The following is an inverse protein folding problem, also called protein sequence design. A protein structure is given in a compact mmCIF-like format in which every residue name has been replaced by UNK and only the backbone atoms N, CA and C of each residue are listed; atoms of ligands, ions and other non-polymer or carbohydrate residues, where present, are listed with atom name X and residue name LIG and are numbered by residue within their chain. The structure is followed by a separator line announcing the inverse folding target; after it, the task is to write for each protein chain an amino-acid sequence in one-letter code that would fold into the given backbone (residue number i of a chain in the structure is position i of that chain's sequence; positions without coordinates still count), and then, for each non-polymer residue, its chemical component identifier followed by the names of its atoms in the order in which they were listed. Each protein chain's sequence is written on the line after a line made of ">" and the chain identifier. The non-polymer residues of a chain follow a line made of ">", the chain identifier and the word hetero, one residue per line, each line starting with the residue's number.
data_IF_812490852570
#
_entry.id   IF_812490852570
#
_cell.length_a   1.000
_cell.length_b   1.000
_cell.length_c   1.000
_cell.angle_alpha   90.00
_cell.angle_beta   90.00
_cell.angle_gamma   90.00
#
_symmetry.space_group_name_H-M   'P 1'
#
loop_
_entity.id
_entity.type
_entity.pdbx_description
1 polymer ?
#
# COMPACT_ATOMS: atom_id res chain seq x y z
N UNK A 1 -57.86 26.14 5.90
CA UNK A 1 -56.52 25.61 6.17
C UNK A 1 -55.50 26.29 5.28
N UNK A 2 -54.68 27.34 4.98
CA UNK A 2 -53.20 27.37 4.39
C UNK A 2 -52.08 26.47 3.82
N UNK A 3 -52.22 25.60 2.93
CA UNK A 3 -50.70 24.83 2.69
C UNK A 3 -50.36 25.68 1.20
N UNK A 4 -49.14 25.92 1.90
CA UNK A 4 -48.47 26.90 0.72
C UNK A 4 -47.80 25.93 -0.61
N UNK A 5 -47.91 26.34 -2.15
CA UNK A 5 -46.55 25.39 -2.63
C UNK A 5 -45.43 26.40 -2.05
N UNK A 6 -44.16 25.55 -2.32
CA UNK A 6 -43.07 25.80 -2.53
C UNK A 6 -42.33 25.12 -3.71
N UNK A 7 -41.85 25.92 -4.24
CA UNK A 7 -41.30 26.00 -5.63
C UNK A 7 -39.80 25.18 -5.22
N UNK A 8 -39.17 24.49 -5.58
CA UNK A 8 -37.80 24.06 -5.39
C UNK A 8 -36.77 24.73 -6.33
N UNK A 9 -35.97 25.58 -5.67
CA UNK A 9 -35.15 26.52 -6.83
C UNK A 9 -34.00 25.83 -6.92
N UNK A 10 -34.01 25.89 -8.28
CA UNK A 10 -33.36 25.26 -8.99
C UNK A 10 -31.49 26.26 -8.64
N UNK A 11 -30.90 26.11 -7.89
CA UNK A 11 -29.88 26.52 -7.27
C UNK A 11 -28.34 26.44 -8.37
N UNK A 12 -28.46 26.87 -9.54
CA UNK A 12 -26.99 27.44 -10.50
C UNK A 12 -25.96 27.55 -9.58
N UNK A 13 -25.45 27.41 -9.37
CA UNK A 13 -24.20 27.46 -8.81
C UNK A 13 -23.07 27.53 -9.85
N UNK A 14 -23.17 28.30 -10.37
CA UNK A 14 -21.75 28.81 -11.79
C UNK A 14 -20.32 28.82 -11.19
N UNK A 15 -19.78 27.88 -10.44
CA UNK A 15 -18.63 27.47 -9.71
C UNK A 15 -17.40 27.49 -10.92
N UNK A 16 -16.51 28.70 -11.67
CA UNK A 16 -15.73 28.89 -12.63
C UNK A 16 -14.55 27.85 -11.69
N UNK A 17 -13.88 26.95 -12.49
CA UNK A 17 -12.68 26.09 -12.59
C UNK A 17 -11.82 26.63 -13.82
N UNK A 18 -10.43 27.18 -13.27
CA UNK A 18 -9.49 27.00 -14.64
C UNK A 18 -8.46 26.53 -14.73
N UNK A 19 -8.39 24.94 -14.95
CA UNK A 19 -6.77 24.70 -15.42
C UNK A 19 -6.67 25.08 -16.83
N UNK A 20 -5.04 25.24 -16.82
CA UNK A 20 -4.32 26.10 -17.78
C UNK A 20 -3.14 24.33 -18.22
N UNK A 21 -3.63 23.67 -18.86
CA UNK A 21 -2.74 22.85 -19.63
C UNK A 21 -3.64 21.70 -20.66
N UNK A 22 -2.50 21.86 -22.04
CA UNK A 22 -2.91 21.88 -22.87
C UNK A 22 -2.58 20.42 -23.38
N UNK A 23 -3.20 18.84 -22.69
CA UNK A 23 -3.26 18.06 -23.99
C UNK A 23 -4.59 17.88 -24.56
N UNK A 24 -4.70 17.09 -25.46
CA UNK A 24 -6.17 16.79 -26.38
C UNK A 24 -6.56 15.80 -26.14
N UNK A 25 -7.14 15.51 -25.02
CA UNK A 25 -7.85 14.36 -24.12
C UNK A 25 -9.49 14.58 -24.47
N UNK A 26 -10.21 14.07 -25.77
CA UNK A 26 -11.75 14.20 -25.57
C UNK A 26 -12.64 13.67 -24.52
N UNK A 27 -12.76 14.74 -23.83
CA UNK A 27 -13.13 14.07 -22.55
C UNK A 27 -15.17 13.81 -22.91
N UNK A 28 -15.35 12.53 -22.71
CA UNK A 28 -16.98 12.02 -22.78
C UNK A 28 -17.55 12.76 -22.02
N UNK A 29 -18.71 12.83 -22.12
CA UNK A 29 -20.19 13.35 -21.59
C UNK A 29 -21.16 12.40 -20.69
N UNK A 30 -19.88 12.10 -19.21
CA UNK A 30 -20.57 11.11 -19.25
C UNK A 30 -21.99 11.58 -18.14
N UNK A 31 -23.07 10.21 -18.41
CA UNK A 31 -24.36 10.05 -17.85
C UNK A 31 -24.98 9.02 -16.91
N UNK A 32 -24.70 8.43 -16.13
CA UNK A 32 -24.73 7.82 -14.93
C UNK A 32 -24.60 8.00 -13.50
N UNK A 33 -25.12 7.39 -12.97
CA UNK A 33 -25.41 7.72 -11.57
C UNK A 33 -24.31 7.12 -10.47
N UNK A 34 -23.41 6.60 -11.32
CA UNK A 34 -22.31 5.94 -10.71
C UNK A 34 -20.83 6.64 -10.70
N UNK A 35 -20.67 7.83 -12.11
CA UNK A 35 -19.54 8.71 -11.79
C UNK A 35 -19.58 9.32 -10.84
N UNK A 36 -18.58 9.35 -10.01
CA UNK A 36 -17.67 10.05 -9.09
C UNK A 36 -18.40 9.77 -7.37
N UNK A 37 -19.49 8.51 -7.55
CA UNK A 37 -20.41 8.05 -6.86
C UNK A 37 -19.32 6.42 -6.32
N UNK A 38 -19.24 6.76 -4.62
CA UNK A 38 -18.58 5.54 -4.12
C UNK A 38 -19.84 4.44 -3.67
N UNK A 39 -19.24 3.37 -4.31
CA UNK A 39 -20.23 2.14 -4.12
C UNK A 39 -19.34 0.77 -2.95
N UNK A 40 -18.99 0.82 -2.21
CA UNK A 40 -18.93 0.14 -0.78
C UNK A 40 -19.38 -1.08 -0.18
N UNK A 41 -18.91 -2.07 -0.41
CA UNK A 41 -19.04 -3.71 -0.44
C UNK A 41 -18.33 -3.98 1.07
N UNK A 42 -18.57 -4.93 1.23
CA UNK A 42 -17.83 -6.36 1.95
C UNK A 42 -16.41 -6.47 1.88
N UNK A 43 -16.04 -6.38 0.54
CA UNK A 43 -14.84 -7.26 0.20
C UNK A 43 -13.77 -6.00 -0.70
N UNK A 44 -14.68 -4.67 -1.38
CA UNK A 44 -13.95 -3.93 -1.86
C UNK A 44 -15.16 -2.03 -1.74
N UNK A 45 -13.79 -1.17 -2.22
CA UNK A 45 -15.01 -0.23 -2.29
C UNK A 45 -13.98 0.47 -3.68
N UNK A 46 -14.79 1.15 -4.64
CA UNK A 46 -14.71 1.55 -5.47
C UNK A 46 -15.65 2.56 -5.53
N UNK A 47 -14.58 3.52 -6.73
CA UNK A 47 -15.45 5.40 -7.19
C UNK A 47 -14.82 5.50 -8.89
N UNK A 48 -15.71 5.62 -9.77
CA UNK A 48 -15.59 5.75 -11.55
C UNK A 48 -14.97 7.06 -11.14
N UNK A 49 -13.81 7.67 -11.39
CA UNK A 49 -13.44 8.75 -11.54
C UNK A 49 -13.49 9.50 -12.80
N UNK A 50 -12.70 8.94 -13.94
CA UNK A 50 -12.29 9.18 -15.32
C UNK A 50 -13.02 8.56 -15.79
N UNK A 51 -13.22 9.14 -17.49
CA UNK A 51 -13.83 7.88 -18.48
C UNK A 51 -12.70 8.68 -19.95
N UNK A 52 -11.92 7.95 -20.45
CA UNK A 52 -11.47 8.75 -21.72
C UNK A 52 -11.09 7.76 -22.55
N UNK A 53 -10.77 8.34 -23.68
CA UNK A 53 -10.01 7.89 -24.86
C UNK A 53 -8.55 7.78 -25.03
N UNK A 54 -7.89 6.49 -25.01
CA UNK A 54 -6.18 6.52 -25.17
C UNK A 54 -5.82 5.91 -26.29
N UNK A 55 -4.52 5.86 -27.20
CA UNK A 55 -3.76 4.80 -27.67
C UNK A 55 -2.63 3.96 -26.81
N UNK A 56 -2.61 4.23 -25.70
CA UNK A 56 -1.83 3.64 -24.49
C UNK A 56 -2.62 3.85 -23.70
N UNK A 57 -2.52 2.83 -22.49
CA UNK A 57 -3.00 2.75 -21.52
C UNK A 57 -1.75 3.73 -20.45
N UNK A 58 -1.40 4.36 -19.55
CA UNK A 58 -0.17 4.41 -18.91
C UNK A 58 -0.60 5.41 -17.32
N UNK A 59 0.59 5.41 -16.75
CA UNK A 59 0.25 5.93 -15.20
C UNK A 59 1.95 6.35 -14.76
N UNK A 60 1.78 7.57 -14.47
CA UNK A 60 3.26 7.92 -13.27
C UNK A 60 3.38 7.38 -11.96
N UNK A 61 3.98 7.11 -10.88
CA UNK A 61 4.06 6.64 -9.47
C UNK A 61 5.74 7.20 -9.47
N UNK A 62 5.49 8.06 -9.00
CA UNK A 62 7.05 8.55 -8.12
C UNK A 62 7.56 9.35 -9.21
N UNK A 63 8.55 8.71 -9.64
CA UNK A 63 9.51 9.05 -10.80
C UNK A 63 9.46 8.32 -12.44
N UNK A 64 8.90 7.25 -11.71
CA UNK A 64 8.42 5.79 -12.94
C UNK A 64 7.01 5.70 -13.54
N UNK A 65 7.26 6.10 -14.74
CA UNK A 65 5.86 5.74 -15.79
C UNK A 65 5.71 4.44 -16.31
N UNK A 66 4.73 3.90 -15.78
CA UNK A 66 4.11 2.12 -16.02
C UNK A 66 3.13 2.67 -17.34
N UNK A 67 3.00 1.57 -18.06
CA UNK A 67 2.29 1.70 -19.07
C UNK A 67 1.50 -0.21 -19.44
N UNK A 68 0.29 -0.13 -20.41
CA UNK A 68 -0.13 -0.90 -20.68
C UNK A 68 -0.76 -0.84 -22.32
N UNK A 69 -0.83 -2.45 -22.74
CA UNK A 69 -1.49 -1.93 -23.90
C UNK A 69 -0.30 -1.52 -25.18
N UNK A 70 -0.65 -1.88 -26.37
CA UNK A 70 0.31 -1.97 -27.84
C UNK A 70 -0.51 -0.50 -28.41
N UNK A 71 0.06 0.07 -29.51
CA UNK A 71 -0.56 1.20 -30.01
C UNK A 71 -2.07 0.68 -31.48
N UNK A 72 -3.30 1.18 -30.43
CA UNK A 72 -4.30 0.96 -30.57
C UNK A 72 -5.29 1.53 -29.82
N UNK A 73 -6.17 1.91 -30.34
CA UNK A 73 -7.29 2.48 -29.67
C UNK A 73 -8.31 2.08 -28.46
N UNK A 74 -8.24 2.82 -27.46
CA UNK A 74 -8.53 2.16 -26.33
C UNK A 74 -9.76 3.27 -25.97
N UNK A 75 -10.51 2.52 -24.99
CA UNK A 75 -11.79 3.20 -24.34
C UNK A 75 -11.30 2.95 -22.56
N UNK A 76 -11.29 3.82 -22.08
CA UNK A 76 -10.55 3.97 -20.66
C UNK A 76 -11.99 4.43 -19.36
N UNK A 77 -12.29 3.15 -18.78
CA UNK A 77 -12.68 3.81 -17.40
C UNK A 77 -12.12 3.28 -16.36
N UNK A 78 -11.61 4.60 -15.85
CA UNK A 78 -10.72 4.98 -15.04
C UNK A 78 -11.38 5.07 -13.27
N UNK A 79 -11.00 3.84 -12.14
CA UNK A 79 -11.65 3.84 -11.21
C UNK A 79 -10.56 3.55 -10.10
N UNK A 80 -10.50 4.90 -8.56
CA UNK A 80 -10.28 4.58 -7.68
C UNK A 80 -10.65 3.54 -6.99
N UNK A 81 -9.94 2.79 -6.34
CA UNK A 81 -10.66 0.94 -6.18
C UNK A 81 -9.45 0.40 -4.49
N UNK A 82 -9.95 0.30 -3.70
CA UNK A 82 -9.63 -0.06 -2.26
C UNK A 82 -10.35 -1.37 -2.49
N UNK A 83 -9.30 -2.31 -1.56
CA UNK A 83 -9.64 -3.56 -1.08
C UNK A 83 -9.66 -3.91 0.20
N UNK A 84 -11.04 -4.94 0.68
CA UNK A 84 -11.76 -5.19 2.12
C UNK A 84 -11.54 -6.51 2.05
N UNK A 85 -11.02 -7.52 1.31
CA UNK A 85 -11.17 -8.39 1.24
C UNK A 85 -9.78 -9.35 1.71
N UNK A 86 -9.48 -10.46 2.84
CA UNK A 86 -8.35 -10.71 3.11
C UNK A 86 -7.58 -10.88 2.15
N UNK A 87 -7.34 -11.33 0.83
CA UNK A 87 -6.29 -11.33 -0.11
C UNK A 87 -6.34 -10.05 -1.02
N UNK A 88 -5.41 -10.37 -1.26
CA UNK A 88 -4.91 -9.28 -2.73
C UNK A 88 -5.68 -9.05 -3.55
N UNK A 89 -5.82 -8.28 -4.50
CA UNK A 89 -5.86 -8.21 -6.39
C UNK A 89 -4.71 -7.80 -6.94
N UNK A 90 -4.68 -8.92 -7.59
CA UNK A 90 -3.50 -9.56 -8.30
C UNK A 90 -3.23 -8.06 -9.91
N UNK A 91 -2.00 -7.85 -9.73
CA UNK A 91 -1.17 -7.23 -10.89
C UNK A 91 -1.91 -7.82 -12.23
N UNK A 92 -2.66 -7.19 -13.20
CA UNK A 92 -2.67 -7.55 -14.59
C UNK A 92 -4.02 -9.36 -14.94
N UNK A 93 -3.96 -9.70 -13.91
CA UNK A 93 -5.41 -10.78 -13.64
C UNK A 93 -5.65 -10.83 -12.41
N UNK A 94 -7.09 -10.72 -12.26
CA UNK A 94 -7.91 -10.98 -11.16
C UNK A 94 -9.30 -11.72 -11.26
N UNK A 95 -9.13 -13.05 -10.66
CA UNK A 95 -10.40 -13.71 -10.43
C UNK A 95 -11.88 -12.80 -10.07
N UNK A 96 -11.68 -11.93 -9.05
CA UNK A 96 -12.28 -11.44 -8.59
C UNK A 96 -12.96 -10.37 -9.06
N UNK A 97 -12.83 -10.09 -10.54
CA UNK A 97 -13.00 -8.46 -11.80
C UNK A 97 -13.39 -9.63 -13.11
N UNK A 98 -14.76 -9.79 -13.09
CA UNK A 98 -15.25 -10.67 -14.17
C UNK A 98 -16.22 -9.91 -15.24
N UNK A 99 -16.58 -10.69 -16.27
CA UNK A 99 -17.60 -10.26 -17.06
C UNK A 99 -17.58 -8.89 -17.83
N UNK A 100 -16.47 -8.39 -17.72
CA UNK A 100 -15.60 -7.06 -18.33
C UNK A 100 -16.21 -7.06 -20.10
N UNK A 101 -17.15 -6.38 -20.29
CA UNK A 101 -17.53 -6.14 -21.61
C UNK A 101 -18.12 -4.86 -21.90
N UNK A 102 -17.95 -3.76 -23.10
CA UNK A 102 -18.64 -2.52 -23.36
C UNK A 102 -19.62 -2.79 -24.72
N UNK A 103 -20.76 -2.43 -24.74
CA UNK A 103 -21.51 -2.54 -25.36
C UNK A 103 -22.04 -1.33 -26.20
N UNK A 104 -21.65 -0.74 -27.45
CA UNK A 104 -22.18 -0.14 -28.48
C UNK A 104 -23.32 0.33 -29.16
N UNK A 105 -24.48 1.27 -28.67
CA UNK A 105 -25.92 1.14 -29.59
C UNK A 105 -26.69 -0.40 -29.87
N UNK A 106 -26.55 -0.75 -28.59
CA UNK A 106 -26.95 -2.51 -27.84
C UNK A 106 -27.18 -3.31 -29.10
N UNK A 107 -25.87 -3.46 -29.63
CA UNK A 107 -25.53 -3.87 -30.55
C UNK A 107 -23.72 -4.49 -31.04
N UNK A 108 -23.07 -3.90 -30.30
CA UNK A 108 -21.70 -3.91 -30.59
C UNK A 108 -20.60 -4.27 -29.56
N UNK A 109 -20.51 -5.41 -28.62
CA UNK A 109 -19.65 -6.11 -27.97
C UNK A 109 -18.21 -5.88 -28.11
N UNK A 110 -17.72 -5.33 -27.00
CA UNK A 110 -16.35 -5.55 -26.53
C UNK A 110 -15.95 -6.36 -25.79
N UNK A 111 -15.07 -6.79 -25.83
CA UNK A 111 -14.49 -7.62 -24.18
C UNK A 111 -13.64 -6.14 -23.86
N UNK A 112 -13.31 -6.49 -22.32
CA UNK A 112 -12.28 -5.83 -21.92
C UNK A 112 -11.54 -5.78 -20.53
N UNK A 113 -10.57 -5.82 -20.75
CA UNK A 113 -9.39 -6.25 -19.29
C UNK A 113 -9.56 -5.38 -18.38
N UNK A 114 -9.30 -5.91 -17.21
CA UNK A 114 -9.28 -5.10 -15.58
C UNK A 114 -8.08 -4.67 -15.57
N UNK A 115 -7.38 -3.85 -15.66
CA UNK A 115 -5.94 -3.22 -15.01
C UNK A 115 -5.55 -3.34 -13.99
N UNK A 116 -4.35 -2.96 -13.47
CA UNK A 116 -3.32 -2.20 -12.52
C UNK A 116 -1.98 -1.88 -13.14
N UNK A 117 -1.99 -0.59 -13.01
CA UNK A 117 -0.73 -0.17 -13.79
C UNK A 117 0.55 -0.29 -12.77
N UNK A 118 0.27 -0.51 -11.57
CA UNK A 118 1.42 -0.19 -10.17
C UNK A 118 1.82 -1.70 -9.84
N UNK A 119 1.21 -1.69 -8.75
CA UNK A 119 1.81 -3.11 -8.19
C UNK A 119 0.21 -3.07 -7.83
N UNK A 120 0.28 -5.08 -6.95
CA UNK A 120 -1.04 -5.21 -6.51
C UNK A 120 -1.67 -4.90 -5.62
N UNK A 121 -3.39 -4.84 -5.38
CA UNK A 121 -3.89 -3.95 -4.29
C UNK A 121 -4.16 -4.76 -3.47
N UNK A 122 -2.94 -4.95 -2.51
CA UNK A 122 -2.94 -5.58 -1.43
C UNK A 122 -4.02 -5.07 -0.21
N UNK A 123 -4.51 -6.15 0.64
CA UNK A 123 -5.91 -5.83 1.73
C UNK A 123 -5.47 -4.42 2.15
N UNK A 124 -6.58 -4.19 2.24
CA UNK A 124 -7.04 -2.28 2.98
C UNK A 124 -6.14 -1.51 2.28
N UNK A 125 -5.55 -2.02 0.92
CA UNK A 125 -4.78 -0.90 0.29
C UNK A 125 -5.99 0.16 -0.50
N UNK A 126 -5.66 0.72 -1.33
CA UNK A 126 -5.51 1.27 -2.50
C UNK A 126 -5.30 1.27 -3.67
N UNK A 127 -5.66 1.99 -4.95
CA UNK A 127 -4.66 1.93 -6.37
C UNK A 127 -5.69 2.41 -7.45
N UNK A 128 -5.59 3.06 -8.38
CA UNK A 128 -5.67 3.37 -9.49
C UNK A 128 -6.26 1.99 -10.37
N UNK A 129 -7.13 1.66 -10.89
CA UNK A 129 -7.58 0.27 -11.71
C UNK A 129 -8.54 1.00 -12.54
N UNK A 130 -8.50 0.06 -13.75
CA UNK A 130 -8.55 0.47 -15.00
C UNK A 130 -9.42 -0.67 -15.76
N UNK A 131 -10.87 -0.62 -16.15
CA UNK A 131 -11.31 -1.16 -17.21
C UNK A 131 -11.08 -0.35 -18.78
N UNK A 132 -10.23 -1.73 -19.97
CA UNK A 132 -9.72 -0.85 -21.01
C UNK A 132 -10.65 -2.20 -21.94
N UNK A 133 -11.02 -1.15 -22.67
CA UNK A 133 -11.98 -1.86 -23.90
C UNK A 133 -11.20 -1.58 -25.33
N UNK A 134 -10.83 -2.38 -26.20
CA UNK A 134 -10.44 -2.03 -27.48
C UNK A 134 -11.40 -1.40 -28.34
N UNK A 135 -11.19 -0.12 -28.67
CA UNK A 135 -12.12 0.10 -29.29
C UNK A 135 -12.02 0.89 -30.77
N UNK A 136 -12.86 1.53 -31.71
CA UNK A 136 -12.28 2.53 -33.03
C UNK A 136 -12.46 3.96 -32.74
N UNK A 137 -11.80 4.41 -33.76
CA UNK A 137 -11.80 5.97 -33.80
C UNK A 137 -13.48 6.59 -33.94
N UNK A 138 -14.60 5.86 -34.40
CA UNK A 138 -15.93 5.80 -34.70
C UNK A 138 -16.24 6.02 -33.57
N UNK A 139 -16.52 5.24 -32.55
CA UNK A 139 -16.99 5.42 -31.10
C UNK A 139 -16.43 6.62 -30.56
N UNK A 140 -15.21 6.66 -30.58
CA UNK A 140 -14.81 7.79 -29.95
C UNK A 140 -15.49 9.69 -30.26
N UNK A 141 -15.74 9.62 -31.99
CA UNK A 141 -16.12 10.34 -32.18
C UNK A 141 -17.80 10.58 -32.03
N UNK A 142 -18.37 9.54 -31.99
CA UNK A 142 -19.80 9.36 -31.45
C UNK A 142 -20.36 10.08 -30.41
N UNK A 143 -20.93 11.10 -30.68
CA UNK A 143 -21.43 11.95 -29.06
C UNK A 143 -23.23 11.80 -29.17
N UNK A 144 -23.68 10.35 -29.91
CA UNK A 144 -24.93 10.44 -29.81
C UNK A 144 -25.23 9.05 -29.49
N UNK A 145 -24.33 8.13 -29.68
CA UNK A 145 -24.83 6.44 -29.42
C UNK A 145 -24.68 6.07 -28.15
N UNK A 146 -25.49 4.97 -28.00
CA UNK A 146 -25.53 4.25 -26.49
C UNK A 146 -24.40 4.01 -26.23
N UNK A 147 -23.58 3.98 -24.91
CA UNK A 147 -21.93 3.00 -24.72
C UNK A 147 -22.38 2.89 -23.23
N UNK A 148 -22.59 2.21 -23.03
CA UNK A 148 -22.21 1.05 -21.63
C UNK A 148 -21.20 -0.18 -21.41
N UNK A 149 -20.70 0.51 -19.89
CA UNK A 149 -19.83 -0.78 -19.42
C UNK A 149 -20.67 -1.53 -18.68
N UNK A 150 -20.36 -3.06 -19.10
CA UNK A 150 -20.46 -3.77 -17.87
C UNK A 150 -19.95 -4.81 -17.43
N UNK A 151 -19.94 -4.89 -15.96
CA UNK A 151 -18.41 -5.56 -15.55
C UNK A 151 -18.74 -6.20 -14.18
N UNK A 152 -18.29 -7.11 -13.38
CA UNK A 152 -18.09 -7.63 -12.00
C UNK A 152 -17.20 -7.76 -11.01
N UNK A 153 -17.44 -7.27 -9.36
CA UNK A 153 -16.31 -7.30 -8.99
C UNK A 153 -17.23 -8.57 -7.55
N UNK A 154 -16.13 -9.45 -7.38
CA UNK A 154 -16.74 -10.83 -6.52
C UNK A 154 -17.90 -11.30 -6.54
N UNK A 155 -18.16 -11.01 -7.70
CA UNK A 155 -19.76 -11.54 -8.42
C UNK A 155 -20.89 -10.53 -8.43
N UNK A 156 -20.93 -9.35 -8.00
CA UNK A 156 -21.55 -7.98 -8.42
C UNK A 156 -21.47 -7.80 -9.61
N UNK A 157 -22.57 -7.41 -10.38
CA UNK A 157 -22.76 -6.99 -11.50
C UNK A 157 -22.95 -5.52 -11.80
N UNK A 158 -22.32 -4.96 -12.47
CA UNK A 158 -22.29 -3.53 -12.20
C UNK A 158 -22.71 -2.92 -13.66
N UNK A 159 -23.66 -2.20 -14.03
CA UNK A 159 -23.64 -1.87 -15.21
C UNK A 159 -23.56 0.00 -15.28
N UNK A 160 -22.70 0.39 -16.04
CA UNK A 160 -22.13 1.54 -16.01
C UNK A 160 -22.17 2.89 -17.60
N UNK A 161 -23.46 3.29 -17.44
CA UNK A 161 -23.90 3.91 -18.91
C UNK A 161 -22.68 5.08 -18.90
N UNK A 162 -21.71 5.10 -19.76
CA UNK A 162 -20.69 6.07 -20.12
C UNK A 162 -21.46 7.17 -21.26
N UNK A 163 -22.71 6.99 -22.44
CA UNK A 163 -22.90 7.57 -22.98
C UNK A 163 -24.26 7.25 -23.06
N UNK A 164 -25.00 8.32 -22.64
CA UNK A 164 -26.68 7.82 -22.70
C UNK A 164 -27.43 7.80 -23.97
N UNK A 165 -27.48 6.23 -24.26
CA UNK A 165 -28.69 6.06 -25.36
C UNK A 165 -30.06 6.14 -24.37
N UNK A 166 -31.30 6.06 -25.60
CA UNK A 166 -32.73 6.50 -24.68
C UNK A 166 -32.72 5.14 -23.98
N UNK A 167 -32.22 4.83 -23.13
CA UNK A 167 -32.65 3.55 -21.74
C UNK A 167 -31.81 2.12 -22.47
N UNK A 168 -32.26 1.35 -21.31
CA UNK A 168 -32.35 1.56 -19.83
C UNK A 168 -31.93 -0.05 -18.85
N UNK A 169 -31.14 0.15 -18.04
CA UNK A 169 -31.68 -0.53 -16.27
C UNK A 169 -31.25 -1.93 -16.22
N UNK A 170 -30.51 -1.86 -14.54
CA UNK A 170 -30.51 -3.37 -14.06
C UNK A 170 -29.90 -4.53 -13.94
N UNK A 171 -29.13 -5.15 -13.45
CA UNK A 171 -28.45 -5.01 -11.64
C UNK A 171 -27.69 -6.82 -11.36
N UNK A 172 -26.76 -6.51 -10.21
CA UNK A 172 -25.63 -7.46 -9.51
C UNK A 172 -26.14 -9.28 -9.18
N UNK A 173 -25.56 -9.87 -8.50
CA UNK A 173 -24.76 -9.96 -7.15
C UNK A 173 -24.34 -11.16 -7.19
N UNK A 174 -23.08 -10.71 -6.25
CA UNK A 174 -22.14 -12.11 -5.03
C UNK A 174 -21.64 -13.52 -5.48
N UNK A 175 -20.91 -14.04 -4.52
CA UNK A 175 -20.72 -14.39 -2.97
C UNK A 175 -19.33 -15.12 -3.14
N UNK A 176 -17.87 -15.16 -2.67
CA UNK A 176 -16.96 -15.63 -2.00
C UNK A 176 -16.06 -16.81 -1.77
N UNK A 177 -15.22 -16.86 -0.95
CA UNK A 177 -14.30 -17.83 -0.19
C UNK A 177 -13.30 -18.80 -0.26
N UNK A 178 -12.17 -19.34 0.65
CA UNK A 178 -11.66 -18.39 1.85
C UNK A 178 -10.74 -20.41 2.09
N UNK A 179 -9.38 -19.41 2.95
CA UNK A 179 -8.13 -19.99 3.51
C UNK A 179 -7.69 -21.23 4.58
N UNK A 180 -6.92 -21.47 4.91
CA UNK A 180 -6.40 -22.48 6.23
C UNK A 180 -5.06 -22.61 6.62
N UNK A 181 -5.17 -22.62 8.02
CA UNK A 181 -3.81 -22.01 8.83
C UNK A 181 -3.19 -23.06 9.08
N UNK A 182 -1.51 -22.86 10.20
CA UNK A 182 -0.70 -23.85 10.76
C UNK A 182 -0.35 -23.61 12.08
N UNK A 183 0.55 -24.59 12.58
CA UNK A 183 1.41 -24.14 13.89
C UNK A 183 2.23 -23.69 13.95
N UNK A 184 1.60 -22.79 15.78
CA UNK A 184 2.29 -22.01 16.50
C UNK A 184 4.00 -22.40 16.80
N UNK A 185 5.29 -21.74 16.89
CA UNK A 185 6.09 -21.55 18.02
C UNK A 185 6.09 -20.06 18.35
N UNK A 186 7.22 -20.59 19.15
CA UNK A 186 6.88 -19.46 20.14
C UNK A 186 7.57 -18.06 19.74
N UNK A 187 6.74 -17.38 20.03
CA UNK A 187 6.97 -15.64 19.88
C UNK A 187 7.87 -15.12 19.61
N UNK A 188 8.89 -14.42 19.03
CA UNK A 188 9.85 -13.23 19.19
C UNK A 188 9.81 -12.18 19.77
N UNK A 189 10.46 -11.38 20.52
CA UNK A 189 10.88 -10.49 21.00
C UNK A 189 11.77 -9.72 20.59
N UNK A 190 11.71 -8.36 20.65
CA UNK A 190 13.07 -7.58 20.29
C UNK A 190 14.33 -7.85 20.73
N UNK A 191 15.28 -7.98 20.46
CA UNK A 191 16.75 -8.13 20.95
C UNK A 191 17.10 -9.82 21.20
N UNK A 192 15.72 -10.64 21.16
CA UNK A 192 16.05 -12.18 21.07
C UNK A 192 16.65 -12.56 20.37
N UNK A 193 17.86 -13.63 20.66
CA UNK A 193 18.91 -14.28 19.90
C UNK A 193 18.05 -15.82 19.57
N UNK A 194 17.68 -16.31 18.15
CA UNK A 194 17.21 -17.23 17.60
C UNK A 194 18.25 -18.09 17.09
N UNK A 195 18.76 -19.23 17.36
CA UNK A 195 19.40 -20.14 17.09
C UNK A 195 18.81 -21.85 17.09
N UNK A 196 19.25 -22.60 15.75
CA UNK A 196 19.04 -23.53 16.21
C UNK A 196 20.51 -24.64 15.76
N UNK A 197 21.76 -23.57 16.38
CA UNK A 197 23.14 -23.85 17.25
C UNK A 197 23.51 -24.46 16.02
N UNK A 198 23.05 -24.66 14.63
CA UNK A 198 23.35 -25.32 13.32
C UNK A 198 23.60 -25.01 12.11
N UNK A 199 22.46 -24.00 11.83
CA UNK A 199 22.28 -23.79 10.40
C UNK A 199 22.35 -21.95 10.18
N UNK A 200 21.93 -21.01 11.36
CA UNK A 200 21.30 -20.24 11.32
C UNK A 200 21.94 -19.73 12.72
N UNK A 201 21.85 -18.53 12.96
CA UNK A 201 21.81 -17.43 14.45
C UNK A 201 21.29 -15.97 13.85
N UNK A 202 19.90 -15.47 14.37
CA UNK A 202 19.68 -14.36 14.07
C UNK A 202 19.13 -13.69 15.22
N UNK A 203 19.62 -12.38 15.39
CA UNK A 203 18.81 -10.82 16.73
C UNK A 203 17.86 -10.69 15.66
N UNK A 204 16.58 -10.59 16.12
CA UNK A 204 15.79 -9.47 15.82
C UNK A 204 15.75 -8.29 16.36
N UNK A 205 16.29 -7.17 15.47
CA UNK A 205 16.83 -6.18 16.17
C UNK A 205 16.28 -4.84 15.62
N UNK A 206 15.43 -4.41 15.16
CA UNK A 206 14.58 -3.31 14.42
C UNK A 206 13.15 -3.76 14.33
N UNK A 207 12.23 -3.06 14.45
CA UNK A 207 11.12 -2.97 13.94
C UNK A 207 10.50 -1.43 13.49
N UNK A 208 10.61 -1.01 11.97
CA UNK A 208 9.96 0.09 11.45
C UNK A 208 8.78 0.20 10.62
N UNK A 209 7.99 1.15 10.52
CA UNK A 209 7.49 1.42 8.96
C UNK A 209 8.39 2.61 8.08
N UNK A 210 8.63 2.48 6.85
CA UNK A 210 9.28 3.21 5.77
C UNK A 210 8.83 3.49 4.30
N UNK A 211 8.88 4.70 4.01
CA UNK A 211 8.91 4.52 2.71
C UNK A 211 9.50 4.25 1.32
N UNK A 212 10.97 4.13 2.49
CA UNK A 212 11.75 3.67 1.54
C UNK A 212 12.53 2.61 1.97
N UNK A 213 12.93 1.37 1.97
CA UNK A 213 14.00 0.62 2.83
C UNK A 213 15.52 1.47 2.26
N UNK A 214 16.58 1.41 3.24
CA UNK A 214 17.89 2.03 2.74
C UNK A 214 18.80 0.92 3.85
N UNK A 215 19.75 0.36 3.25
CA UNK A 215 21.35 0.24 4.33
C UNK A 215 22.61 0.68 4.02
N UNK A 216 23.33 2.09 4.48
CA UNK A 216 24.01 2.34 4.78
C UNK A 216 25.35 1.45 4.95
N UNK A 217 25.95 0.80 4.19
CA UNK A 217 27.27 -0.21 4.12
C UNK A 217 28.60 1.13 3.87
N UNK A 218 29.30 1.05 4.83
CA UNK A 218 30.47 2.73 4.68
C UNK A 218 30.20 3.62 3.83
N UNK A 219 30.46 3.89 2.59
CA UNK A 219 29.91 5.15 2.10
C UNK A 219 29.12 5.08 1.21
N UNK A 220 28.62 3.24 0.61
CA UNK A 220 27.37 3.53 0.05
C UNK A 220 26.37 2.90 0.29
N UNK A 221 25.34 3.65 0.20
CA UNK A 221 23.87 3.61 0.65
C UNK A 221 23.15 2.43 -0.39
N UNK A 222 22.42 0.91 -0.52
CA UNK A 222 21.87 0.21 -0.54
C UNK A 222 20.05 0.54 -0.21
N UNK A 223 19.25 0.34 -1.40
CA UNK A 223 18.15 0.65 -1.59
C UNK A 223 17.27 -0.03 -2.15
N UNK A 224 16.10 -0.66 -1.26
CA UNK A 224 15.49 -1.72 -1.70
C UNK A 224 14.17 -1.29 -2.18
N UNK A 225 13.26 -1.86 -3.38
CA UNK A 225 12.25 -1.18 -3.73
C UNK A 225 12.17 -0.35 -4.52
N UNK A 226 10.38 0.07 -4.89
CA UNK A 226 10.44 1.60 -5.30
C UNK A 226 9.83 2.15 -4.51
N UNK A 227 9.21 3.31 -4.40
CA UNK A 227 8.53 4.15 -3.30
C UNK A 227 6.61 3.50 -2.86
N UNK A 228 6.97 3.12 -2.11
CA UNK A 228 6.17 2.06 -1.65
C UNK A 228 5.96 2.44 0.21
N UNK A 229 4.78 1.67 0.79
CA UNK A 229 4.95 1.92 2.52
C UNK A 229 4.91 0.26 3.02
N UNK A 230 6.07 0.48 3.54
CA UNK A 230 6.51 -0.92 4.19
C UNK A 230 6.65 -0.92 5.68
N UNK A 231 5.99 -2.13 5.87
CA UNK A 231 6.73 -2.63 7.68
C UNK A 231 7.85 -3.39 7.73
N UNK A 232 8.83 -3.41 8.58
CA UNK A 232 10.74 -4.00 7.95
C UNK A 232 10.53 -4.42 9.75
N UNK A 233 11.16 -5.95 9.49
CA UNK A 233 11.60 -6.55 10.94
C UNK A 233 12.99 -6.53 10.40
N UNK A 234 14.12 -5.89 10.90
CA UNK A 234 15.00 -6.22 10.57
C UNK A 234 15.98 -7.16 11.85
N UNK A 235 16.85 -7.91 10.67
CA UNK A 235 17.37 -9.18 11.49
C UNK A 235 19.11 -9.19 11.26
N UNK A 236 19.87 -8.92 12.34
CA UNK A 236 21.25 -9.57 12.14
C UNK A 236 20.94 -10.99 12.32
N UNK A 237 21.63 -11.38 11.00
CA UNK A 237 21.25 -12.48 10.83
C UNK A 237 22.72 -13.07 10.41
N UNK A 238 23.53 -14.02 11.04
CA UNK A 238 24.75 -15.02 10.79
C UNK A 238 24.13 -16.56 10.39
N UNK A 239 25.04 -16.72 8.84
CA UNK A 239 25.31 -17.73 8.81
C UNK A 239 26.29 -18.77 9.11
N UNK A 240 25.33 -19.87 9.62
CA UNK A 240 26.25 -20.87 10.49
C UNK A 240 26.26 -22.54 9.44
N UNK A 241 26.04 -22.19 8.06
CA UNK A 241 26.03 -23.56 7.30
C UNK A 241 27.17 -23.17 6.54
N UNK A 242 28.05 -23.98 5.74
CA UNK A 242 29.06 -24.17 5.01
C UNK A 242 29.49 -23.46 3.83
N UNK A 243 28.01 -23.54 3.38
CA UNK A 243 27.90 -22.35 2.26
C UNK A 243 27.19 -21.10 1.96
N UNK A 244 27.75 -20.00 1.44
CA UNK A 244 27.26 -18.50 1.37
C UNK A 244 25.83 -18.48 1.14
N UNK A 245 25.07 -17.99 1.99
CA UNK A 245 24.05 -16.80 1.58
C UNK A 245 23.88 -15.88 0.80
N UNK A 246 23.36 -15.99 -0.18
CA UNK A 246 23.73 -14.57 -1.59
C UNK A 246 22.60 -13.31 -1.14
N UNK A 247 23.20 -12.48 -1.56
CA UNK A 247 22.48 -11.22 -1.00
C UNK A 247 21.27 -11.16 -1.96
N UNK A 248 19.93 -10.23 -1.39
CA UNK A 248 19.34 -10.07 -2.45
C UNK A 248 17.95 -10.73 -1.91
N UNK A 249 18.56 -12.37 -2.06
CA UNK A 249 17.54 -13.17 -1.91
C UNK A 249 17.27 -14.92 -1.22
N UNK A 250 16.87 -15.87 -0.51
CA UNK A 250 17.56 -16.73 -0.48
C UNK A 250 16.32 -17.30 0.34
N UNK A 251 16.07 -19.09 -0.46
CA UNK A 251 15.26 -19.78 -0.29
C UNK A 251 15.11 -20.72 1.59
N UNK A 252 16.70 -20.20 2.29
CA UNK A 252 16.46 -20.22 3.30
C UNK A 252 15.62 -19.47 4.29
N UNK A 253 14.67 -18.56 3.58
CA UNK A 253 13.55 -17.91 4.42
C UNK A 253 12.70 -17.84 3.97
N UNK A 254 11.36 -18.78 4.28
CA UNK A 254 10.34 -18.73 3.36
C UNK A 254 8.89 -18.64 4.14
N UNK A 255 7.97 -18.86 3.58
CA UNK A 255 6.58 -18.75 4.44
C UNK A 255 6.49 -17.13 5.13
N UNK A 256 6.98 -16.15 4.22
CA UNK A 256 6.68 -14.83 4.77
C UNK A 256 5.48 -14.14 4.61
N UNK A 257 4.65 -14.15 5.88
CA UNK A 257 3.32 -13.55 6.05
C UNK A 257 3.24 -12.72 7.46
N UNK A 258 1.98 -11.57 7.14
CA UNK A 258 2.19 -10.72 7.89
C UNK A 258 0.81 -10.77 7.88
N UNK A 259 -0.18 -11.01 9.35
CA UNK A 259 -1.60 -11.12 9.69
C UNK A 259 -1.78 -9.72 10.63
N UNK A 260 -2.66 -8.86 9.84
CA UNK A 260 -3.84 -7.64 10.27
C UNK A 260 -4.83 -8.32 10.91
N UNK A 261 -4.89 -7.89 12.09
CA UNK A 261 -6.95 -8.00 13.31
C UNK A 261 -7.32 -9.33 12.78
N UNK A 262 -6.02 -10.02 12.95
CA UNK A 262 -6.69 -11.78 12.55
C UNK A 262 -7.35 -12.05 11.43
N UNK A 263 -7.51 -11.31 10.01
CA UNK A 263 -7.98 -11.54 8.76
C UNK A 263 -7.45 -10.92 7.88
N UNK A 264 -6.42 -9.87 7.80
CA UNK A 264 -5.99 -9.60 6.35
C UNK A 264 -4.35 -10.10 6.22
N UNK A 265 -4.19 -11.02 5.74
CA UNK A 265 -3.00 -11.26 5.24
C UNK A 265 -2.03 -10.51 4.11
N UNK A 266 -0.97 -10.36 4.47
CA UNK A 266 0.32 -10.09 3.31
C UNK A 266 1.02 -10.33 3.01
N UNK A 267 1.42 -11.20 1.84
CA UNK A 267 2.91 -11.60 1.56
C UNK A 267 4.32 -10.66 1.95
N UNK A 268 5.08 -11.23 2.13
CA UNK A 268 6.17 -10.31 2.51
C UNK A 268 7.91 -11.18 2.20
N UNK A 269 8.33 -10.56 1.72
CA UNK A 269 9.93 -10.91 0.99
C UNK A 269 11.39 -10.58 1.84
N UNK A 270 12.58 -11.50 1.63
CA UNK A 270 13.40 -11.18 2.49
C UNK A 270 14.66 -11.06 1.62
N UNK A 271 15.32 -9.99 2.43
CA UNK A 271 16.63 -9.16 1.71
C UNK A 271 17.58 -8.96 2.41
N UNK A 272 18.57 -9.23 1.77
CA UNK A 272 19.83 -8.90 2.74
C UNK A 272 20.40 -8.00 1.58
N UNK A 273 21.27 -6.37 1.88
CA UNK A 273 21.24 -5.67 0.92
C UNK A 273 22.68 -5.52 0.59
N UNK A 274 23.81 -5.36 1.86
CA UNK A 274 25.23 -4.65 1.35
C UNK A 274 25.82 -5.89 0.84
N UNK A 275 25.75 -6.84 1.46
CA UNK A 275 26.97 -8.01 0.65
C UNK A 275 26.14 -9.55 1.59
N UNK A 276 26.57 -10.69 0.87
CA UNK A 276 26.45 -12.43 0.89
C UNK A 276 27.02 -12.40 2.34
N UNK A 277 26.08 -13.40 2.78
CA UNK A 277 26.51 -13.70 4.06
C UNK A 277 27.15 -15.39 4.01
N UNK A 278 28.75 -14.79 4.00
CA UNK A 278 29.69 -16.01 3.93
C UNK A 278 29.58 -16.84 5.31
N UNK A 279 29.93 -18.38 5.11
CA UNK A 279 30.06 -18.59 6.28
C UNK A 279 30.62 -18.28 7.83
N UNK A 280 29.87 -18.22 8.72
CA UNK A 280 30.26 -17.43 10.15
C UNK A 280 30.26 -16.33 10.09
N UNK A 281 29.84 -15.79 8.89
CA UNK A 281 29.81 -14.12 8.89
C UNK A 281 27.94 -13.33 9.08
N UNK A 282 28.04 -12.72 10.12
CA UNK A 282 26.82 -11.59 10.21
C UNK A 282 26.36 -10.69 9.49
N UNK A 283 25.27 -10.13 8.67
CA UNK A 283 24.90 -8.98 8.03
C UNK A 283 23.52 -8.36 8.13
N UNK A 284 22.95 -7.47 8.30
CA UNK A 284 21.88 -6.90 8.19
C UNK A 284 21.07 -7.97 7.22
N UNK A 285 19.88 -7.89 8.28
CA UNK A 285 18.81 -8.50 6.81
C UNK A 285 17.57 -8.22 7.01
N UNK A 286 16.41 -8.42 6.52
CA UNK A 286 15.14 -7.76 6.50
C UNK A 286 13.81 -8.60 5.69
N UNK A 287 13.19 -8.68 6.98
CA UNK A 287 11.80 -8.99 6.68
C UNK A 287 10.85 -7.61 5.92
N UNK A 288 10.50 -7.88 4.97
CA UNK A 288 9.35 -6.78 4.40
C UNK A 288 8.20 -7.14 4.05
N UNK A 289 7.38 -6.10 4.38
CA UNK A 289 5.70 -6.03 3.86
C UNK A 289 5.36 -4.83 3.42
N UNK A 290 4.58 -5.09 2.15
CA UNK A 290 3.76 -4.11 1.60
C UNK A 290 2.72 -3.52 2.50
N UNK A 291 2.69 -2.33 2.85
CA UNK A 291 1.48 -2.28 3.81
C UNK A 291 0.85 -0.80 3.52
N UNK A 292 -0.77 -0.76 3.49
CA UNK A 292 -1.39 0.70 3.56
C UNK A 292 -1.05 1.29 5.03
N UNK A 293 -1.47 2.60 5.09
CA UNK A 293 -1.32 3.76 6.14
C UNK A 293 -2.01 2.95 7.91
N UNK A 294 -3.48 2.73 7.16
CA UNK A 294 -4.32 1.73 8.23
C UNK A 294 -3.58 0.91 8.92
N UNK A 295 -2.80 -0.06 8.47
CA UNK A 295 -2.18 -0.68 9.62
C UNK A 295 -1.03 -0.07 10.14
N UNK A 296 -0.37 0.64 9.91
CA UNK A 296 0.64 1.41 11.13
C UNK A 296 -0.34 1.93 12.14
N UNK A 297 -1.26 2.65 11.71
CA UNK A 297 -2.05 3.70 12.89
C UNK A 297 -3.19 2.88 13.62
N UNK A 298 -3.45 1.78 13.01
CA UNK A 298 -4.13 0.72 13.66
C UNK A 298 -4.39 0.28 15.04
N UNK A 299 -4.73 -0.20 15.97
CA UNK A 299 -4.61 -0.57 17.40
C UNK A 299 -4.75 -1.57 17.25
N UNK A 300 -4.76 -3.15 16.01
CA UNK A 300 -5.63 -4.48 15.83
C UNK A 300 -4.39 -4.94 16.13
N UNK A 301 -4.51 -6.29 16.80
CA UNK A 301 -3.07 -7.34 16.22
C UNK A 301 -2.51 -7.63 14.96
N UNK A 302 -1.39 -7.31 15.46
CA UNK A 302 -0.86 -7.17 14.10
C UNK A 302 0.87 -8.58 14.35
N UNK A 303 0.74 -9.36 13.27
CA UNK A 303 1.39 -10.63 13.65
C UNK A 303 2.33 -10.81 12.66
N UNK A 304 4.00 -10.76 12.26
CA UNK A 304 4.64 -11.14 10.88
C UNK A 304 5.18 -12.61 11.85
N UNK A 305 5.14 -13.31 10.41
CA UNK A 305 5.40 -15.18 10.47
C UNK A 305 6.57 -15.53 9.22
N UNK A 306 7.48 -16.12 9.64
CA UNK A 306 8.51 -16.76 8.77
C UNK A 306 9.22 -17.76 8.71
N UNK A 307 9.83 -18.56 8.39
CA UNK A 307 10.37 -19.64 8.18
C UNK A 307 11.88 -19.41 8.20
N UNK A 308 13.04 -20.11 9.30
CA UNK A 308 14.10 -20.09 8.38
C UNK A 308 14.86 -21.50 8.53
N UNK A 309 15.59 -22.07 7.52
CA UNK A 309 15.81 -23.17 6.84
C UNK A 309 14.74 -24.36 7.63
N UNK A 310 13.67 -23.98 7.30
CA UNK A 310 12.34 -24.74 7.50
C UNK A 310 11.61 -24.64 9.00
N UNK A 311 12.39 -24.45 10.22
CA UNK A 311 12.09 -23.67 11.36
C UNK A 311 11.10 -21.97 11.39
N UNK A 312 9.93 -22.45 11.82
CA UNK A 312 8.75 -21.24 11.68
C UNK A 312 9.29 -20.14 12.66
N UNK A 313 8.95 -19.21 12.83
CA UNK A 313 8.78 -18.38 13.86
C UNK A 313 7.91 -16.88 13.21
N UNK A 314 7.58 -16.16 14.56
CA UNK A 314 6.21 -15.20 14.80
C UNK A 314 6.83 -14.52 15.87
N UNK A 315 6.22 -12.89 15.31
CA UNK A 315 6.45 -11.67 15.62
C UNK A 315 5.33 -11.00 16.17
N UNK A 316 5.05 -10.70 17.22
CA UNK A 316 3.91 -9.74 17.93
C UNK A 316 4.06 -8.34 17.10
N UNK A 317 3.36 -7.36 16.26
CA UNK A 317 4.20 -5.95 16.17
C UNK A 317 3.29 -5.45 16.69
N UNK A 318 2.89 -5.34 17.58
CA UNK A 318 2.75 -4.50 18.37
C UNK A 318 2.98 -4.63 19.50
N UNK A 319 3.33 -5.04 20.08
CA UNK A 319 3.65 -6.10 21.51
C UNK A 319 5.34 -5.42 21.72
N UNK A 320 6.02 -4.10 21.71
CA UNK A 320 7.15 -3.79 22.25
C UNK A 320 7.38 -3.40 22.93
N UNK A 321 7.88 -3.79 23.93
CA UNK A 321 8.86 -2.86 24.79
C UNK A 321 9.93 -2.47 24.69
N UNK A 322 9.54 -1.59 24.11
CA UNK A 322 11.11 -0.46 23.90
C UNK A 322 11.59 -0.40 25.56
N UNK A 323 13.46 0.15 25.57
CA UNK A 323 13.81 0.23 26.81
C UNK A 323 13.48 1.76 26.58
N UNK A 324 12.88 2.43 27.33
CA UNK A 324 12.88 3.90 27.01
C UNK A 324 13.24 4.89 28.79
N UNK A 325 13.42 5.73 28.44
CA UNK A 325 14.16 6.43 28.86
C UNK A 325 13.23 7.78 29.71
N UNK A 326 13.02 7.82 30.82
CA UNK A 326 12.34 8.88 31.49
C UNK A 326 13.12 9.78 32.39
N UNK A 327 14.44 9.33 32.60
CA UNK A 327 14.96 10.48 33.95
C UNK A 327 15.06 11.62 33.02
N UNK A 328 15.49 12.87 34.13
CA UNK A 328 15.82 14.25 33.53
C UNK A 328 17.07 14.63 33.20
N UNK A 329 18.06 13.62 33.07
CA UNK A 329 19.64 13.90 32.39
C UNK A 329 19.46 13.52 31.17
N UNK A 330 19.05 12.41 30.80
CA UNK A 330 18.39 12.21 29.35
C UNK A 330 17.82 13.02 28.82
N UNK A 331 16.61 12.71 28.68
CA UNK A 331 15.63 14.19 28.64
C UNK A 331 16.17 15.43 28.01
N UNK A 332 17.01 15.80 28.99
CA UNK A 332 17.30 17.18 28.67
C UNK A 332 18.35 17.00 27.72
N UNK A 333 19.87 16.27 27.82
CA UNK A 333 20.36 15.67 26.42
C UNK A 333 19.79 15.67 25.28
N UNK A 334 18.69 14.85 25.00
CA UNK A 334 17.42 14.90 23.70
C UNK A 334 17.62 16.06 23.36
N UNK A 335 16.36 16.57 24.40
CA UNK A 335 16.24 18.22 24.06
C UNK A 335 17.31 19.21 23.38
N UNK A 336 18.56 19.48 24.41
CA UNK A 336 19.61 20.10 23.42
C UNK A 336 20.15 19.75 22.26
N UNK A 337 20.28 18.22 21.87
CA UNK A 337 20.14 17.45 20.96
C UNK A 337 19.44 18.17 19.74
N UNK A 338 17.86 18.00 19.71
CA UNK A 338 17.25 18.24 18.37
C UNK A 338 16.92 19.78 18.91
N UNK A 339 16.65 20.51 19.34
CA UNK A 339 16.99 22.11 19.12
C UNK A 339 18.39 22.50 18.33
N UNK A 340 19.75 21.67 18.78
CA UNK A 340 21.07 21.51 18.08
C UNK A 340 20.54 21.50 16.59
N UNK A 341 19.72 20.22 16.05
CA UNK A 341 19.24 20.14 14.64
C UNK A 341 18.51 20.36 14.29
N UNK A 342 17.42 21.52 14.92
CA UNK A 342 16.69 22.36 14.63
C UNK A 342 15.16 21.67 14.76
N UNK A 343 15.08 20.65 15.75
CA UNK A 343 13.70 20.13 16.12
C UNK A 343 13.32 21.02 17.28
N UNK A 344 12.81 22.08 17.36
CA UNK A 344 12.11 23.02 18.29
C UNK A 344 11.68 22.33 19.51
N UNK A 345 12.24 21.50 20.12
CA UNK A 345 11.70 20.93 21.32
C UNK A 345 11.06 22.06 22.40
N UNK A 346 11.60 23.72 22.74
CA UNK A 346 11.13 24.15 23.89
C UNK A 346 12.48 24.40 24.38
N UNK A 347 12.46 24.35 25.60
CA UNK A 347 13.53 24.59 26.62
C UNK A 347 13.86 22.97 27.02
N UNK A 348 15.27 22.90 26.93
CA UNK A 348 16.23 21.95 27.58
C UNK A 348 15.86 21.80 28.99
N UNK A 349 14.75 21.37 29.49
CA UNK A 349 14.52 21.37 30.98
C UNK A 349 14.71 20.51 31.29
N UNK A 350 14.86 18.65 30.67
CA UNK A 350 14.63 17.26 31.25
C UNK A 350 12.99 16.83 31.90
N UNK A 351 11.95 17.44 30.82
CA UNK A 351 10.71 16.89 30.96
C UNK A 351 9.86 17.14 29.85
N UNK A 352 9.67 15.79 29.42
CA UNK A 352 9.46 15.40 27.64
C UNK A 352 7.91 15.49 27.69
N UNK A 353 7.59 16.86 27.35
CA UNK A 353 6.14 17.64 26.99
C UNK A 353 5.92 17.55 25.91
N UNK A 354 4.61 17.74 25.51
CA UNK A 354 4.63 17.89 23.68
C UNK A 354 4.96 18.52 22.75
N UNK A 355 5.97 19.37 22.98
CA UNK A 355 6.92 20.24 22.71
C UNK A 355 8.11 19.33 22.22
N UNK A 356 8.62 18.25 23.10
CA UNK A 356 9.47 17.62 23.03
C UNK A 356 9.22 16.44 22.37
N UNK A 357 7.56 15.62 22.37
CA UNK A 357 7.60 14.45 21.44
C UNK A 357 6.97 14.88 20.15
N UNK A 358 6.84 16.34 19.90
CA UNK A 358 6.27 16.18 18.76
C UNK A 358 7.70 16.48 17.88
N UNK A 359 8.96 17.17 18.82
CA UNK A 359 10.19 17.24 18.14
C UNK A 359 11.31 15.94 18.02
N UNK A 360 10.45 14.94 18.86
CA UNK A 360 11.23 13.72 18.70
C UNK A 360 10.94 12.70 17.38
N UNK A 361 9.09 12.90 17.47
CA UNK A 361 8.83 12.34 16.37
C UNK A 361 9.19 12.62 14.83
N UNK A 362 9.86 14.47 14.55
CA UNK A 362 9.72 14.89 13.56
C UNK A 362 11.69 14.45 13.25
N UNK A 363 12.43 14.23 14.24
CA UNK A 363 13.27 13.83 14.38
C UNK A 363 13.58 12.22 13.46
N UNK A 364 13.25 11.51 14.28
CA UNK A 364 12.44 10.30 14.13
C UNK A 364 12.19 9.77 12.02
N UNK A 365 11.20 10.58 11.97
CA UNK A 365 11.10 10.42 11.07
C UNK A 365 11.59 11.16 9.80
N UNK A 366 12.14 11.96 9.98
CA UNK A 366 13.81 12.44 9.60
C UNK A 366 14.74 11.66 8.92
N UNK A 367 15.19 11.41 9.99
CA UNK A 367 16.20 10.05 10.03
C UNK A 367 15.67 8.53 9.68
N UNK A 368 15.19 8.31 9.78
CA UNK A 368 14.37 6.99 9.39
C UNK A 368 14.31 6.11 10.27
N UNK A 369 14.30 6.78 11.85
CA UNK A 369 14.09 5.67 13.34
C UNK A 369 12.77 5.10 13.39
N UNK A 370 11.99 4.51 13.74
CA UNK A 370 11.12 4.23 14.44
C UNK A 370 10.36 5.69 15.23
N UNK A 371 9.34 5.72 14.69
CA UNK A 371 8.39 6.96 14.97
C UNK A 371 7.69 6.46 16.34
N UNK A 372 8.61 6.63 17.40
CA UNK A 372 7.82 6.07 18.99
C UNK A 372 8.09 7.32 19.58
N UNK A 373 6.89 7.09 21.02
CA UNK A 373 6.60 8.55 21.81
C UNK A 373 7.29 8.10 22.77
N UNK A 374 8.57 8.46 22.87
CA UNK A 374 9.33 7.77 24.07
C UNK A 374 10.93 7.87 23.47
N UNK A 375 11.95 8.35 24.38
CA UNK A 375 13.24 8.09 24.28
C UNK A 375 14.10 6.76 24.17
N UNK A 376 14.47 6.06 23.61
CA UNK A 376 14.80 4.71 23.35
C UNK A 376 16.47 4.75 23.39
N UNK A 377 16.27 3.46 23.05
CA UNK A 377 17.94 3.47 23.20
C UNK A 377 18.79 3.78 21.50
N UNK A 378 18.04 2.93 20.37
CA UNK A 378 18.08 3.92 19.45
C UNK A 378 18.25 5.07 19.07
N UNK A 379 17.31 5.70 19.30
CA UNK A 379 17.34 7.24 19.22
C UNK A 379 18.36 7.78 20.22
N UNK A 380 18.71 7.72 21.35
CA UNK A 380 20.09 7.98 21.99
C UNK A 380 21.36 7.13 21.19
N UNK A 381 21.70 6.19 20.24
CA UNK A 381 22.73 5.64 19.66
C UNK A 381 22.66 6.62 18.38
N UNK A 382 21.35 7.28 17.47
CA UNK A 382 21.43 7.88 16.50
C UNK A 382 21.93 9.14 16.44
N UNK A 383 21.66 9.84 17.71
CA UNK A 383 21.80 11.20 18.48
C UNK A 383 23.57 11.07 18.75
N UNK A 384 24.00 10.06 19.02
CA UNK A 384 25.69 9.67 19.78
C UNK A 384 25.59 10.02 21.33
N UNK A 385 24.55 10.07 22.01
CA UNK A 385 24.28 10.13 23.43
C UNK A 385 24.28 8.69 24.46
N UNK A 386 24.80 7.66 23.66
CA UNK A 386 25.04 6.51 24.15
C UNK A 386 26.22 5.96 23.31
#
# INVERSE_FOLDING_TARGET
>A
MKKKLLAAVLCLTLGTVTVQGVFADTTVNVSSDLMNTTVSKENYEFTITDVYYTNQLSEKKGTTTYSYGSDGKYLIVKMNFTNLAASAIEQYHSDRVSDIKLTYNDKFEYEGDFVILTDDIVPLGSANAYLMFPVSDVIENDQSGSLVADFKIDGDDYNFVIQGGNGSDTTAAEETKTDSESVVNPEIKLGDVRTDGTNFSFTFSDLYYTTKLSEQNGSTTYIYGNEGYYLVAKLEFTNLKAETMEKYHSDRVSDIKLVYNDKYEYDGEFYVLAADIVPLGTQNAYVVFAVPDTVENGEEPLKASFKVDGTEFTIDCRNYEYVTYSDAETIKKVQEKLNAEGFECGTPDGVAGSGTYSALNSYQKEKGLPVVNAITDELLTAMGLK
#
